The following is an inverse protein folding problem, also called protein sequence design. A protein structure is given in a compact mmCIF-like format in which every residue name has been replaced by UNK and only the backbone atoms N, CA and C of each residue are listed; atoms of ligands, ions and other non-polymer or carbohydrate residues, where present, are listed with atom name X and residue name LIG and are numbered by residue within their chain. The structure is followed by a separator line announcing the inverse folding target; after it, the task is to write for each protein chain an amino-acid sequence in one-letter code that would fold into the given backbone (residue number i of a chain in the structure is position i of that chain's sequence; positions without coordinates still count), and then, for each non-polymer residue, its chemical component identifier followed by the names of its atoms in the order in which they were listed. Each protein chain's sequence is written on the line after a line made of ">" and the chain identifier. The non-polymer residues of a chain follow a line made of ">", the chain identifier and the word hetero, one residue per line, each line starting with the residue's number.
data_IF_397495802380
#
_entry.id   IF_397495802380
#
_cell.length_a   1.000
_cell.length_b   1.000
_cell.length_c   1.000
_cell.angle_alpha   90.00
_cell.angle_beta   90.00
_cell.angle_gamma   90.00
#
_symmetry.space_group_name_H-M   'P 1'
#
loop_
_entity.id
_entity.type
_entity.pdbx_description
1 polymer ?
#
# COMPACT_ATOMS: atom_id res chain seq x y z
N UNK A 1 -22.01 27.39 -7.23
CA UNK A 1 -22.51 27.17 -5.78
C UNK A 1 -21.02 26.17 -5.78
N UNK A 2 -20.33 26.63 -4.39
CA UNK A 2 -18.94 25.74 -3.58
C UNK A 2 -19.60 24.39 -2.90
N UNK A 3 -19.34 22.90 -3.13
CA UNK A 3 -19.64 21.70 -2.79
C UNK A 3 -19.71 21.56 -1.18
N UNK A 4 -18.67 22.53 -1.06
CA UNK A 4 -18.12 22.44 0.67
C UNK A 4 -18.86 22.94 1.44
N UNK A 5 -19.52 24.21 1.00
CA UNK A 5 -20.84 24.70 2.07
C UNK A 5 -21.84 24.00 1.78
N UNK A 6 -22.35 23.50 1.18
CA UNK A 6 -23.72 22.46 0.74
C UNK A 6 -23.46 21.67 2.26
N UNK A 7 -22.14 20.59 2.22
CA UNK A 7 -21.74 19.77 3.27
C UNK A 7 -21.85 20.30 4.38
N UNK A 8 -21.09 21.38 4.90
CA UNK A 8 -20.87 22.20 6.07
C UNK A 8 -22.60 22.57 6.85
N UNK A 9 -23.14 23.00 5.58
CA UNK A 9 -24.67 23.34 6.36
C UNK A 9 -25.50 22.30 6.51
N UNK A 10 -25.09 21.05 5.87
CA UNK A 10 -25.92 19.83 6.17
C UNK A 10 -25.51 19.50 7.19
N UNK A 11 -24.56 19.43 7.46
CA UNK A 11 -23.69 19.12 9.47
C UNK A 11 -24.18 19.33 10.42
N UNK A 12 -24.16 20.90 10.21
CA UNK A 12 -24.68 21.80 10.78
C UNK A 12 -26.24 21.38 11.53
N UNK A 13 -26.77 21.36 9.96
CA UNK A 13 -28.19 21.44 10.06
C UNK A 13 -28.91 20.01 10.75
N UNK A 14 -28.04 19.06 10.73
CA UNK A 14 -28.17 17.22 10.83
C UNK A 14 -27.72 17.60 12.59
N UNK A 15 -26.74 18.07 12.93
CA UNK A 15 -26.83 18.30 14.50
C UNK A 15 -27.21 18.93 15.47
N UNK A 16 -27.84 19.81 14.79
CA UNK A 16 -29.53 20.93 15.31
C UNK A 16 -31.08 19.80 15.49
N UNK A 17 -31.04 19.18 13.80
CA UNK A 17 -32.33 18.38 14.25
C UNK A 17 -31.90 16.79 15.23
N UNK A 18 -30.95 16.85 15.61
CA UNK A 18 -30.78 15.32 16.11
C UNK A 18 -31.55 15.06 17.84
N UNK A 19 -32.56 14.61 17.62
CA UNK A 19 -33.14 14.12 18.84
C UNK A 19 -32.53 12.80 20.16
N UNK A 20 -31.50 12.39 19.34
CA UNK A 20 -31.03 11.14 20.07
C UNK A 20 -30.26 11.62 21.27
N UNK A 21 -30.21 10.20 22.11
CA UNK A 21 -29.13 10.58 23.11
C UNK A 21 -27.41 10.97 22.81
N UNK A 22 -27.25 12.25 23.01
CA UNK A 22 -25.81 12.91 23.29
C UNK A 22 -25.04 11.65 23.77
N UNK A 23 -23.87 11.25 22.97
CA UNK A 23 -22.99 10.79 23.77
C UNK A 23 -21.55 11.32 23.74
N UNK A 24 -21.16 11.64 25.35
CA UNK A 24 -20.10 12.35 25.66
C UNK A 24 -18.83 11.71 25.41
N UNK A 25 -18.77 12.07 24.20
CA UNK A 25 -17.56 11.68 23.60
C UNK A 25 -16.22 12.30 23.31
N UNK A 26 -15.27 12.71 24.17
CA UNK A 26 -13.98 13.30 23.93
C UNK A 26 -13.74 13.59 22.54
N UNK A 27 -13.64 14.77 21.70
CA UNK A 27 -13.22 15.11 20.71
C UNK A 27 -11.73 14.54 20.32
N UNK A 28 -11.85 13.91 19.11
CA UNK A 28 -10.71 13.29 18.80
C UNK A 28 -10.19 14.17 17.72
N UNK A 29 -11.07 14.61 16.88
CA UNK A 29 -10.56 15.86 15.90
C UNK A 29 -10.65 17.10 16.04
N UNK A 30 -9.60 17.85 16.15
CA UNK A 30 -9.95 19.38 16.22
C UNK A 30 -11.01 19.90 15.10
N UNK A 31 -10.39 19.84 13.90
CA UNK A 31 -10.82 21.02 12.75
C UNK A 31 -10.63 19.71 11.73
N UNK A 32 -11.73 20.10 10.77
CA UNK A 32 -12.33 20.15 9.66
C UNK A 32 -12.07 20.30 8.48
N UNK A 33 -11.83 20.08 7.53
CA UNK A 33 -11.25 20.55 6.42
C UNK A 33 -11.84 20.05 5.42
N UNK A 34 -13.17 20.56 4.60
CA UNK A 34 -14.04 20.54 3.57
C UNK A 34 -13.12 21.69 2.02
N UNK A 35 -12.76 20.14 0.94
CA UNK A 35 -12.42 20.68 -0.39
C UNK A 35 -12.95 20.11 -1.26
N UNK A 36 -13.10 21.31 -2.57
CA UNK A 36 -14.14 20.55 -3.43
C UNK A 36 -12.72 20.80 -4.41
N UNK A 37 -13.12 19.60 -5.35
CA UNK A 37 -11.89 19.07 -6.24
C UNK A 37 -12.04 19.97 -7.51
N UNK A 38 -12.98 20.93 -7.56
CA UNK A 38 -13.03 22.10 -8.72
C UNK A 38 -11.90 23.29 -8.38
N UNK A 39 -11.43 23.57 -7.30
CA UNK A 39 -10.74 24.32 -6.92
C UNK A 39 -9.36 24.33 -7.50
N UNK A 40 -9.21 22.68 -7.23
CA UNK A 40 -7.24 22.73 -7.55
C UNK A 40 -7.81 21.17 -9.16
N UNK A 41 -7.94 22.16 -10.26
CA UNK A 41 -8.27 21.09 -11.18
C UNK A 41 -7.05 20.24 -11.95
N UNK A 42 -5.61 20.80 -11.83
CA UNK A 42 -4.39 20.45 -12.62
C UNK A 42 -3.91 19.48 -11.51
N UNK A 43 -4.05 19.36 -10.34
CA UNK A 43 -2.99 18.38 -9.86
C UNK A 43 -4.17 16.78 -10.38
N UNK A 44 -5.07 16.38 -10.70
CA UNK A 44 -5.41 15.19 -11.06
C UNK A 44 -4.87 14.55 -12.56
N UNK A 45 -4.38 16.65 -12.92
CA UNK A 45 -4.09 15.72 -14.97
C UNK A 45 -2.49 15.77 -14.65
N UNK A 46 -1.98 15.73 -13.79
CA UNK A 46 -0.14 15.54 -13.89
C UNK A 46 0.01 14.11 -13.86
N UNK A 47 0.49 13.38 -14.59
CA UNK A 47 0.82 12.20 -13.57
C UNK A 47 1.89 12.02 -12.47
N UNK A 48 0.72 11.36 -11.72
CA UNK A 48 1.72 11.13 -10.23
C UNK A 48 2.81 10.29 -10.31
N UNK A 49 3.91 10.57 -9.62
CA UNK A 49 5.45 9.85 -9.73
C UNK A 49 6.43 8.94 -7.96
N UNK A 50 5.41 9.43 -7.40
CA UNK A 50 4.99 8.09 -6.06
C UNK A 50 4.70 6.65 -6.48
N UNK A 51 5.35 6.20 -6.10
CA UNK A 51 5.37 4.27 -6.21
C UNK A 51 3.78 4.07 -6.22
N UNK A 52 3.11 4.12 -5.12
CA UNK A 52 1.93 3.88 -5.27
C UNK A 52 0.98 4.59 -6.81
N UNK A 53 1.16 5.92 -6.81
CA UNK A 53 1.07 6.84 -7.51
C UNK A 53 0.82 6.35 -9.04
N UNK A 54 2.01 5.98 -9.45
CA UNK A 54 2.64 5.07 -10.57
C UNK A 54 1.91 3.78 -10.91
N UNK A 55 1.42 2.68 -9.34
CA UNK A 55 0.96 1.78 -9.44
C UNK A 55 -0.40 1.71 -10.72
N UNK A 56 -1.31 3.04 -9.69
CA UNK A 56 -2.58 3.46 -10.18
C UNK A 56 -2.91 3.80 -11.36
N UNK A 57 -1.43 5.11 -12.23
CA UNK A 57 -1.81 5.53 -12.76
C UNK A 57 -1.92 4.30 -14.19
N UNK A 58 -0.38 3.17 -13.70
CA UNK A 58 -0.61 2.16 -15.00
C UNK A 58 -1.61 1.08 -15.12
N UNK A 59 -2.08 0.42 -14.01
CA UNK A 59 -2.70 -0.98 -13.37
C UNK A 59 -3.97 -0.30 -12.77
N UNK A 60 -4.50 0.55 -12.23
CA UNK A 60 -5.68 0.94 -11.43
C UNK A 60 -5.54 0.48 -9.99
N UNK A 61 -5.52 1.27 -9.29
CA UNK A 61 -5.93 0.45 -7.60
C UNK A 61 -7.45 0.55 -7.67
N UNK A 62 -8.03 -0.75 -7.00
CA UNK A 62 -9.56 -0.72 -6.89
C UNK A 62 -9.94 -1.36 -5.61
N UNK A 63 -10.32 -0.43 -4.67
CA UNK A 63 -10.51 -1.14 -3.05
C UNK A 63 -9.11 -1.79 -2.33
N UNK A 64 -7.94 -0.71 -2.46
CA UNK A 64 -6.78 -1.02 -2.24
C UNK A 64 -6.59 -2.92 -3.11
N UNK A 65 -6.73 -2.92 -4.07
CA UNK A 65 -6.48 -4.51 -4.87
C UNK A 65 -5.62 -3.76 -6.05
N UNK A 66 -4.52 -4.06 -7.07
CA UNK A 66 -4.19 -4.40 -7.90
C UNK A 66 -4.27 -5.37 -8.53
N UNK A 67 -4.66 -5.72 -9.75
CA UNK A 67 -4.19 -6.67 -10.91
C UNK A 67 -3.15 -6.48 -11.77
N UNK A 68 -2.08 -7.21 -11.55
CA UNK A 68 -0.63 -7.69 -12.30
C UNK A 68 -0.42 -8.72 -13.00
N UNK A 69 0.45 -8.19 -14.08
CA UNK A 69 0.86 -9.59 -15.37
C UNK A 69 1.29 -10.31 -14.52
N UNK A 70 1.58 -11.96 -14.48
CA UNK A 70 1.60 -12.83 -13.74
C UNK A 70 2.87 -13.70 -13.55
N UNK A 71 3.32 -13.05 -14.62
CA UNK A 71 5.01 -13.99 -15.69
C UNK A 71 6.05 -13.52 -14.29
N UNK A 72 5.87 -12.46 -13.65
CA UNK A 72 7.05 -12.08 -12.60
C UNK A 72 6.27 -12.12 -11.54
N UNK A 73 5.70 -13.19 -10.89
CA UNK A 73 5.16 -13.64 -9.43
C UNK A 73 5.05 -15.18 -9.93
N UNK A 74 5.00 -15.87 -11.05
CA UNK A 74 5.59 -17.36 -11.36
C UNK A 74 6.97 -17.78 -10.11
N UNK A 75 7.01 -18.53 -9.35
CA UNK A 75 7.96 -19.59 -9.10
C UNK A 75 8.69 -19.89 -10.29
N UNK A 76 9.96 -19.46 -10.52
CA UNK A 76 11.07 -19.74 -11.39
C UNK A 76 11.65 -21.13 -10.40
N UNK A 77 11.00 -22.14 -11.39
CA UNK A 77 11.22 -23.75 -10.41
C UNK A 77 12.33 -24.05 -11.35
N UNK A 78 13.48 -23.98 -11.55
CA UNK A 78 14.93 -24.29 -11.93
C UNK A 78 14.48 -25.82 -12.36
N UNK A 79 13.85 -26.35 -13.72
CA UNK A 79 13.51 -27.64 -14.03
C UNK A 79 12.24 -27.91 -14.79
N UNK A 80 11.19 -27.20 -14.40
CA UNK A 80 10.14 -27.74 -15.59
C UNK A 80 9.50 -26.56 -16.72
N UNK A 81 10.67 -27.31 -18.04
CA UNK A 81 10.17 -26.82 -19.13
C UNK A 81 8.05 -27.86 -19.72
N UNK A 82 7.82 -26.65 -19.35
CA UNK A 82 6.29 -27.59 -19.58
C UNK A 82 5.63 -26.71 -18.54
N UNK A 83 4.58 -26.24 -18.19
CA UNK A 83 3.55 -25.96 -17.28
C UNK A 83 3.19 -24.53 -17.90
N UNK A 84 1.84 -24.77 -18.06
CA UNK A 84 1.27 -23.47 -18.58
C UNK A 84 0.65 -21.98 -17.66
N UNK A 85 1.86 -21.22 -18.79
CA UNK A 85 1.85 -19.72 -18.02
C UNK A 85 0.77 -19.66 -17.38
N UNK A 86 0.89 -18.97 -15.50
CA UNK A 86 -0.84 -18.76 -15.40
C UNK A 86 -1.02 -17.57 -16.08
N UNK A 87 -2.44 -17.76 -16.37
CA UNK A 87 -3.30 -16.67 -17.35
C UNK A 87 -3.60 -15.77 -16.69
N UNK A 88 -4.35 -16.11 -15.68
CA UNK A 88 -4.90 -15.23 -14.69
C UNK A 88 -3.99 -13.99 -13.91
N UNK A 89 -4.68 -12.57 -13.88
CA UNK A 89 -3.72 -11.53 -13.19
C UNK A 89 -3.42 -11.65 -11.83
N UNK A 90 -2.17 -11.53 -11.31
CA UNK A 90 -2.04 -11.88 -9.81
C UNK A 90 -2.80 -10.77 -9.25
N UNK A 91 -3.48 -11.30 -8.43
CA UNK A 91 -4.15 -10.20 -7.59
C UNK A 91 -3.75 -10.00 -6.09
N UNK A 92 -3.17 -8.34 -5.97
CA UNK A 92 -2.62 -8.21 -4.65
C UNK A 92 -2.76 -6.87 -3.98
N UNK A 93 -2.85 -7.27 -2.57
CA UNK A 93 -3.58 -6.15 -1.45
C UNK A 93 -2.56 -5.30 -1.48
N UNK A 94 -2.75 -3.87 -1.48
CA UNK A 94 -2.21 -2.75 -0.99
C UNK A 94 -2.68 -1.54 0.17
N UNK A 95 -1.93 -2.24 1.43
CA UNK A 95 -1.92 -1.02 2.06
C UNK A 95 -0.72 -1.54 3.47
N UNK A 96 -0.52 -0.69 4.30
CA UNK A 96 0.11 -0.47 5.45
C UNK A 96 0.08 -1.62 6.33
N UNK A 97 -0.88 -2.65 6.33
CA UNK A 97 -0.35 -3.92 6.83
C UNK A 97 0.38 -4.44 6.71
N UNK A 98 1.25 -4.31 5.21
CA UNK A 98 2.75 -4.61 4.68
C UNK A 98 3.66 -3.31 5.01
N UNK A 99 4.82 -3.70 5.81
CA UNK A 99 5.66 -3.04 6.53
C UNK A 99 6.77 -2.76 5.02
N UNK A 100 7.25 -3.25 4.36
CA UNK A 100 7.74 -2.64 3.01
C UNK A 100 7.09 -2.25 2.45
N UNK A 101 5.65 -1.99 2.15
CA UNK A 101 4.81 -1.48 1.16
C UNK A 101 4.39 0.31 1.74
N UNK A 102 4.30 0.22 3.05
CA UNK A 102 4.24 1.30 3.90
C UNK A 102 5.07 2.05 4.13
N UNK A 103 6.95 1.59 3.68
CA UNK A 103 7.61 2.37 4.02
C UNK A 103 7.60 2.93 2.13
N UNK A 104 7.77 2.62 1.38
CA UNK A 104 8.12 2.84 -0.24
C UNK A 104 6.72 3.48 -1.00
N UNK A 105 5.74 3.33 -0.87
CA UNK A 105 4.89 3.73 -1.08
C UNK A 105 4.42 5.95 -1.37
N UNK A 106 4.93 6.28 -0.30
CA UNK A 106 4.47 7.90 -0.72
C UNK A 106 5.95 8.19 -1.22
N UNK A 107 7.16 7.15 -1.25
CA UNK A 107 8.69 8.21 -1.85
C UNK A 107 7.87 8.08 -3.54
N UNK A 108 9.03 9.11 -4.28
CA UNK A 108 9.07 9.40 -5.39
C UNK A 108 10.07 7.53 -6.08
N UNK A 109 9.45 7.65 -7.17
CA UNK A 109 9.73 6.57 -7.61
C UNK A 109 11.45 6.29 -7.49
N UNK A 110 11.82 7.08 -8.05
CA UNK A 110 13.28 7.34 -7.78
C UNK A 110 14.29 6.54 -6.94
N UNK A 111 13.46 7.02 -5.63
CA UNK A 111 14.45 6.43 -3.99
C UNK A 111 13.73 5.25 -4.34
N UNK A 112 12.85 4.39 -4.92
CA UNK A 112 12.13 3.01 -4.41
C UNK A 112 13.48 1.70 -4.28
N UNK A 113 14.48 2.01 -5.42
CA UNK A 113 15.76 1.01 -5.60
C UNK A 113 16.10 1.23 -4.66
N UNK A 114 16.58 2.35 -4.31
CA UNK A 114 17.37 2.53 -2.99
C UNK A 114 17.04 1.87 -1.58
N UNK A 115 15.51 1.61 -1.12
CA UNK A 115 15.16 1.19 -0.37
C UNK A 115 15.32 -0.36 -0.85
N UNK A 116 14.67 -1.20 -1.62
CA UNK A 116 14.30 -2.82 -2.01
C UNK A 116 15.76 -2.96 -1.92
N UNK A 117 17.31 -2.56 -2.28
CA UNK A 117 18.35 -3.24 -2.00
C UNK A 117 18.89 -3.06 -0.45
N UNK A 118 18.40 -2.18 0.25
CA UNK A 118 18.64 -2.22 1.52
C UNK A 118 17.98 -3.10 2.30
N UNK A 119 16.99 -3.44 1.92
CA UNK A 119 16.40 -4.89 2.27
C UNK A 119 16.20 -5.92 1.79
N UNK A 120 17.02 -5.89 0.75
CA UNK A 120 17.23 -7.54 0.05
C UNK A 120 19.01 -8.16 0.90
N UNK A 121 19.39 -6.88 1.33
CA UNK A 121 21.19 -6.89 1.81
C UNK A 121 20.53 -7.76 3.21
N UNK A 122 19.54 -6.93 3.73
CA UNK A 122 19.24 -7.18 5.36
C UNK A 122 18.42 -8.89 4.98
N UNK A 123 17.72 -8.95 4.27
CA UNK A 123 17.42 -10.87 4.18
C UNK A 123 18.26 -11.62 4.14
N UNK A 124 19.22 -11.16 2.83
CA UNK A 124 20.34 -11.90 2.51
C UNK A 124 21.12 -11.90 3.38
N UNK A 125 21.23 -11.41 4.14
CA UNK A 125 22.46 -11.16 5.63
C UNK A 125 22.02 -11.85 6.86
N UNK A 126 20.23 -12.12 7.24
CA UNK A 126 19.67 -13.12 7.81
C UNK A 126 19.27 -14.55 7.74
N UNK A 127 19.54 -14.72 6.30
CA UNK A 127 19.21 -15.74 5.93
C UNK A 127 20.55 -16.48 5.68
N UNK A 128 22.05 -15.82 5.95
CA UNK A 128 23.39 -16.28 6.02
C UNK A 128 23.28 -16.88 7.46
N UNK A 129 23.25 -15.82 8.33
CA UNK A 129 23.12 -15.96 9.69
C UNK A 129 22.12 -17.86 10.78
N UNK A 130 21.29 -17.25 9.51
CA UNK A 130 20.08 -18.99 9.99
C UNK A 130 20.95 -20.05 9.17
N UNK A 131 21.48 -19.82 8.59
CA UNK A 131 21.91 -20.93 7.90
C UNK A 131 23.50 -22.14 8.48
N UNK A 132 23.66 -20.88 9.10
CA UNK A 132 25.46 -21.52 9.53
C UNK A 132 24.59 -22.13 11.06
N UNK A 133 23.80 -20.94 12.00
CA UNK A 133 23.30 -21.58 12.81
C UNK A 133 22.56 -22.61 12.82
N UNK A 134 21.63 -23.28 11.97
CA UNK A 134 20.99 -24.34 12.00
C UNK A 134 22.02 -25.66 11.89
N UNK A 135 23.06 -25.19 10.85
CA UNK A 135 24.19 -26.29 10.37
C UNK A 135 25.22 -26.40 11.73
N UNK A 136 25.17 -25.38 12.52
CA UNK A 136 25.75 -25.59 13.55
C UNK A 136 25.28 -26.61 14.85
N UNK A 137 23.93 -26.31 15.23
CA UNK A 137 22.77 -26.53 15.94
C UNK A 137 22.79 -28.87 15.37
N UNK A 138 22.85 -28.66 14.09
CA UNK A 138 22.37 -30.18 13.22
C UNK A 138 23.89 -30.62 13.93
N UNK A 139 25.17 -30.33 13.86
CA UNK A 139 26.51 -30.99 14.64
C UNK A 139 26.89 -31.04 15.35
N UNK A 140 25.77 -30.15 16.34
CA UNK A 140 25.42 -30.45 18.14
C UNK A 140 24.76 -31.68 18.64
N UNK A 141 23.71 -31.94 17.66
CA UNK A 141 22.37 -32.76 17.84
C UNK A 141 23.32 -34.35 17.00
N UNK A 142 24.28 -34.16 16.51
CA UNK A 142 24.77 -35.73 15.81
C UNK A 142 25.64 -35.94 16.20
N UNK A 143 26.49 -35.46 16.61
CA UNK A 143 27.85 -35.78 17.65
C UNK A 143 27.30 -36.05 19.27
#
# INVERSE_FOLDING_TARGET
>A
MFFFQQVANMMIRMKREFTGSQNSIFPVFDNLLLLDRNVDLLTPLATQLTYEGLIDEIYGIQNSYVKLPPEKFAPKKQGDAGKDLPTEAKKLQLNSAEELYAEIRDKNFNAVGSVLSKKAKVISAAFEVRHFGCVVLQLWVTG
#
